data_IF_475131858467
#
_entry.id   IF_475131858467
#
_cell.length_a   1.000
_cell.length_b   1.000
_cell.length_c   1.000
_cell.angle_alpha   90.00
_cell.angle_beta   90.00
_cell.angle_gamma   90.00
#
_symmetry.space_group_name_H-M   'P 1'
#
loop_
_entity.id
_entity.type
_entity.pdbx_description
1 polymer ?
#
# COMPACT_ATOMS: atom_id res chain seq x y z
N UNK A 1 28.47 7.86 1.30
CA UNK A 1 26.73 8.11 1.09
C UNK A 1 26.17 8.33 1.74
N UNK A 2 25.57 9.55 1.74
CA UNK A 2 24.44 10.14 2.32
C UNK A 2 23.11 9.00 2.85
N UNK A 3 22.05 9.80 3.58
CA UNK A 3 20.88 9.10 3.52
C UNK A 3 20.25 8.92 2.66
N UNK A 4 20.00 10.35 1.88
CA UNK A 4 19.18 10.59 0.77
C UNK A 4 19.61 9.45 -0.52
N UNK A 5 20.61 9.27 -0.98
CA UNK A 5 21.22 8.58 -1.68
C UNK A 5 21.24 7.22 -1.41
N UNK A 6 21.46 6.68 -0.23
CA UNK A 6 20.72 5.36 -0.08
C UNK A 6 19.49 5.19 -0.01
N UNK A 7 19.14 5.77 0.31
CA UNK A 7 17.08 5.64 0.42
C UNK A 7 16.94 5.61 -1.20
N UNK A 8 17.32 6.27 -2.79
CA UNK A 8 17.41 6.22 -3.46
C UNK A 8 17.47 4.70 -3.99
N UNK A 9 18.74 4.24 -3.69
CA UNK A 9 19.51 3.29 -4.16
C UNK A 9 18.60 1.64 -3.44
N UNK A 10 17.77 1.92 -2.52
CA UNK A 10 17.05 0.91 -1.69
C UNK A 10 15.39 1.42 -3.25
N UNK A 11 15.29 2.54 -3.17
CA UNK A 11 13.57 2.64 -3.71
C UNK A 11 14.25 1.99 -5.43
N UNK A 12 15.22 2.12 -6.12
CA UNK A 12 15.33 1.16 -7.26
C UNK A 12 15.38 -0.16 -7.12
N UNK A 13 15.95 -0.51 -6.16
CA UNK A 13 15.97 -2.13 -5.79
C UNK A 13 14.75 -2.51 -5.98
N UNK A 14 13.40 -2.20 -5.34
CA UNK A 14 12.39 -2.11 -4.57
C UNK A 14 11.76 -2.24 -5.71
N UNK A 15 12.13 -1.03 -6.85
CA UNK A 15 11.16 -1.17 -7.75
C UNK A 15 11.18 -2.12 -8.93
N UNK A 16 13.01 -1.99 -9.34
CA UNK A 16 13.82 -3.40 -9.99
C UNK A 16 12.66 -4.94 -9.19
N UNK A 17 12.76 -5.07 -7.91
CA UNK A 17 12.35 -6.33 -7.30
C UNK A 17 10.80 -6.60 -7.74
N UNK A 18 9.91 -5.62 -8.32
CA UNK A 18 8.57 -5.73 -8.62
C UNK A 18 8.62 -6.66 -10.57
N UNK A 19 7.98 -7.53 -10.68
CA UNK A 19 8.09 -8.68 -11.81
C UNK A 19 6.64 -9.02 -12.16
N UNK A 20 5.90 -8.37 -11.48
CA UNK A 20 4.61 -8.20 -11.88
C UNK A 20 3.92 -7.36 -11.28
N UNK A 21 2.90 -6.58 -12.76
CA UNK A 21 1.82 -5.50 -12.49
C UNK A 21 0.51 -6.28 -11.38
N UNK A 22 -0.36 -5.18 -11.33
CA UNK A 22 -1.68 -5.45 -10.75
C UNK A 22 -2.81 -7.24 -11.56
N UNK A 23 -2.94 -7.77 -10.91
CA UNK A 23 -3.87 -8.81 -11.51
C UNK A 23 -4.96 -8.35 -12.13
N UNK A 24 -5.72 -8.08 -12.89
CA UNK A 24 -7.33 -8.35 -13.36
C UNK A 24 -8.46 -8.81 -12.45
N UNK A 25 -7.46 -10.46 -12.31
CA UNK A 25 -8.67 -11.27 -11.54
C UNK A 25 -8.71 -10.33 -9.76
N UNK A 26 -6.98 -10.03 -9.90
CA UNK A 26 -7.17 -9.76 -8.16
C UNK A 26 -7.70 -8.74 -7.92
N UNK A 27 -7.88 -7.57 -9.33
CA UNK A 27 -8.83 -6.43 -8.87
C UNK A 27 -10.24 -6.21 -8.72
N UNK A 28 -10.75 -7.59 -9.76
CA UNK A 28 -12.17 -7.81 -9.63
C UNK A 28 -12.44 -8.60 -8.32
N UNK A 29 -12.06 -9.59 -7.68
CA UNK A 29 -12.00 -9.89 -6.46
C UNK A 29 -11.91 -9.02 -5.07
N UNK A 30 -11.10 -7.97 -5.53
CA UNK A 30 -10.70 -6.96 -4.79
C UNK A 30 -12.51 -6.03 -4.49
N UNK A 31 -12.77 -5.44 -6.18
CA UNK A 31 -13.49 -4.79 -6.09
C UNK A 31 -15.28 -5.66 -5.78
N UNK A 32 -15.13 -6.39 -6.24
CA UNK A 32 -16.42 -7.35 -6.25
C UNK A 32 -17.44 -8.10 -4.71
N UNK A 33 -15.99 -8.52 -4.08
CA UNK A 33 -15.98 -9.17 -2.58
C UNK A 33 -15.52 -8.45 -1.56
N UNK A 34 -14.34 -8.33 -1.72
CA UNK A 34 -13.54 -7.68 -0.18
C UNK A 34 -13.56 -6.33 -0.24
N UNK A 35 -14.24 -5.28 -1.49
CA UNK A 35 -13.76 -4.32 -0.84
C UNK A 35 -15.72 -3.74 -0.59
N UNK A 36 -16.72 -4.44 -0.99
CA UNK A 36 -17.87 -4.18 -0.57
C UNK A 36 -17.79 -4.68 1.07
N UNK A 37 -17.64 -5.97 0.89
CA UNK A 37 -17.32 -6.56 2.55
C UNK A 37 -16.85 -5.54 3.64
N UNK A 38 -15.79 -4.89 3.22
CA UNK A 38 -15.07 -3.93 4.07
C UNK A 38 -16.44 -2.71 4.47
N UNK A 39 -16.57 -1.88 3.30
CA UNK A 39 -17.65 -1.16 3.86
C UNK A 39 -19.00 -1.33 3.86
N UNK A 40 -19.32 -2.32 4.16
CA UNK A 40 -20.39 -2.95 4.45
C UNK A 40 -20.18 -3.15 5.90
N UNK A 41 -18.89 -3.32 6.73
CA UNK A 41 -18.89 -4.02 7.98
C UNK A 41 -18.49 -2.06 8.47
N UNK A 42 -17.86 -1.40 7.71
CA UNK A 42 -17.96 -0.38 7.91
C UNK A 42 -19.02 0.64 8.78
N UNK A 43 -19.76 0.20 7.33
CA UNK A 43 -21.33 1.08 7.86
C UNK A 43 -22.03 0.59 9.20
N UNK A 44 -22.44 -0.76 9.13
CA UNK A 44 -22.90 -1.25 9.94
C UNK A 44 -22.30 -1.39 11.49
N UNK A 45 -20.93 -0.72 11.73
CA UNK A 45 -20.21 -0.38 12.83
C UNK A 45 -20.00 1.38 12.96
N UNK A 46 -19.99 1.90 12.35
CA UNK A 46 -20.01 3.67 12.02
C UNK A 46 -20.24 4.50 12.75
N UNK A 47 -21.45 3.73 13.67
CA UNK A 47 -22.16 4.68 14.62
C UNK A 47 -21.99 4.72 16.18
N UNK A 48 -21.23 3.57 16.26
CA UNK A 48 -21.02 2.70 17.51
C UNK A 48 -19.30 3.37 18.28
N UNK A 49 -19.13 3.93 16.87
CA UNK A 49 -17.77 4.89 17.14
C UNK A 49 -17.71 6.35 17.75
N UNK A 50 -16.47 6.81 18.92
CA UNK A 50 -16.02 7.48 19.27
C UNK A 50 -15.36 8.54 18.27
N UNK A 51 -15.55 7.77 17.34
CA UNK A 51 -15.14 9.19 16.07
C UNK A 51 -16.56 10.16 16.25
N UNK A 52 -16.28 11.31 15.62
CA UNK A 52 -17.26 12.60 15.28
C UNK A 52 -17.86 11.99 14.19
N UNK A 53 -19.99 11.92 14.07
CA UNK A 53 -20.59 11.41 13.34
C UNK A 53 -20.12 11.99 11.88
N UNK A 54 -19.64 13.58 11.49
CA UNK A 54 -19.84 13.54 10.54
C UNK A 54 -18.26 13.35 9.55
N UNK A 55 -17.10 13.09 10.70
CA UNK A 55 -16.14 12.11 10.04
C UNK A 55 -17.03 10.81 9.65
N UNK A 56 -17.51 9.97 10.47
CA UNK A 56 -17.62 8.53 9.90
C UNK A 56 -18.69 9.03 8.35
N UNK A 57 -19.38 10.00 7.80
CA UNK A 57 -20.21 10.38 7.25
C UNK A 57 -18.92 10.53 6.06
N UNK A 58 -18.38 11.43 6.37
CA UNK A 58 -17.09 11.77 5.14
C UNK A 58 -16.43 10.88 4.88
N UNK A 59 -16.07 9.73 5.54
CA UNK A 59 -15.59 8.65 5.28
C UNK A 59 -16.44 7.65 4.88
N UNK A 60 -17.53 7.10 4.91
CA UNK A 60 -18.56 6.22 4.59
C UNK A 60 -18.73 7.18 2.95
N UNK A 61 -19.08 8.62 2.19
CA UNK A 61 -19.08 8.92 1.34
C UNK A 61 -18.18 8.96 0.18
N UNK A 62 -16.60 8.83 0.98
CA UNK A 62 -15.44 8.66 -0.01
C UNK A 62 -15.26 7.56 -0.17
N UNK A 63 -15.50 6.19 0.59
CA UNK A 63 -15.85 4.83 0.02
C UNK A 63 -17.00 4.60 -1.17
N UNK A 64 -18.41 5.43 -1.09
CA UNK A 64 -19.10 5.08 -1.99
C UNK A 64 -17.76 5.86 -3.39
N UNK A 65 -16.98 7.17 -3.33
CA UNK A 65 -16.37 7.59 -4.36
C UNK A 65 -15.73 6.86 -4.99
N UNK A 66 -14.85 5.96 -4.09
CA UNK A 66 -13.88 5.47 -4.48
C UNK A 66 -14.15 3.68 -5.35
N UNK A 67 -15.30 3.28 -4.25
CA UNK A 67 -15.94 2.33 -5.21
C UNK A 67 -15.90 2.19 -6.65
N UNK A 68 -17.12 3.86 -7.09
CA UNK A 68 -17.75 4.01 -7.90
C UNK A 68 -16.52 4.17 -9.09
N UNK A 69 -15.35 5.01 -8.54
CA UNK A 69 -14.42 5.30 -8.97
C UNK A 69 -13.48 3.83 -9.77
N UNK A 70 -13.27 2.94 -9.13
CA UNK A 70 -12.67 1.77 -9.04
C UNK A 70 -13.28 0.88 -9.90
N UNK A 71 -14.99 0.91 -9.92
CA UNK A 71 -15.60 0.24 -10.90
C UNK A 71 -15.44 0.73 -12.03
N UNK A 72 -15.56 2.14 -12.92
CA UNK A 72 -15.06 2.59 -13.82
C UNK A 72 -13.77 2.60 -14.29
N UNK A 73 -13.05 2.41 -13.41
CA UNK A 73 -11.39 2.58 -14.16
C UNK A 73 -11.81 0.77 -14.14
N UNK A 74 -12.13 -0.20 -14.00
CA UNK A 74 -11.98 -1.62 -14.19
C UNK A 74 -13.11 -2.01 -15.45
N UNK A 75 -13.91 -0.99 -15.78
CA UNK A 75 -14.85 -1.37 -17.13
C UNK A 75 -13.77 -0.44 -18.20
N UNK A 76 -13.33 0.46 -17.74
CA UNK A 76 -12.14 1.16 -18.80
C UNK A 76 -11.42 0.15 -19.13
N UNK A 77 -10.99 -0.16 -18.47
CA UNK A 77 -9.57 -1.46 -18.57
C UNK A 77 -10.26 -2.66 -19.32
N UNK A 78 -11.35 -2.93 -19.05
CA UNK A 78 -11.77 -4.19 -19.93
C UNK A 78 -12.43 -3.77 -21.43
N UNK A 79 -12.91 -2.16 -21.67
CA UNK A 79 -12.48 -1.86 -22.94
C UNK A 79 -11.45 -1.78 -24.10
N UNK A 80 -10.29 -1.10 -23.11
CA UNK A 80 -9.44 -0.62 -23.68
C UNK A 80 -8.01 -1.21 -23.38
N UNK A 81 -7.98 -2.62 -22.87
CA UNK A 81 -7.20 -3.01 -22.58
C UNK A 81 -5.94 -2.69 -21.60
N UNK A 82 -6.31 -1.72 -20.77
CA UNK A 82 -5.24 -0.90 -20.07
C UNK A 82 -4.93 -1.41 -18.72
N UNK A 83 -3.91 -1.86 -18.94
CA UNK A 83 -3.64 -2.28 -16.98
C UNK A 83 -4.06 -1.28 -16.03
N UNK A 84 -3.02 -0.59 -16.67
CA UNK A 84 -2.03 0.77 -15.19
C UNK A 84 -3.99 1.07 -14.75
N UNK A 85 -4.76 0.95 -15.60
CA UNK A 85 -6.55 1.51 -14.48
C UNK A 85 -6.42 0.41 -13.71
N UNK A 86 -6.36 -0.59 -13.91
CA UNK A 86 -6.63 -2.04 -12.51
C UNK A 86 -5.61 -1.61 -11.74
N UNK A 87 -4.28 -1.15 -12.27
CA UNK A 87 -3.48 -0.49 -10.81
C UNK A 87 -4.16 0.56 -10.13
N UNK A 88 -4.33 1.84 -10.74
CA UNK A 88 -4.80 2.52 -10.07
C UNK A 88 -6.57 2.42 -9.50
N UNK A 89 -7.59 1.59 -9.92
CA UNK A 89 -8.43 0.79 -8.87
C UNK A 89 -7.82 -0.35 -7.56
N UNK A 90 -6.83 -0.84 -8.11
CA UNK A 90 -6.39 -1.38 -6.99
C UNK A 90 -5.72 -0.68 -5.71
N UNK A 91 -4.81 0.74 -6.19
CA UNK A 91 -4.60 1.17 -5.14
C UNK A 91 -5.73 1.89 -4.13
N UNK A 92 -6.40 2.45 -5.12
CA UNK A 92 -7.54 3.08 -4.27
C UNK A 92 -8.36 2.74 -3.48
N UNK A 93 -8.46 0.99 -3.60
CA UNK A 93 -9.46 0.29 -2.78
C UNK A 93 -9.09 -0.37 -1.58
N UNK A 94 -7.57 -0.81 -2.11
CA UNK A 94 -6.14 -0.64 -0.71
C UNK A 94 -6.07 0.58 0.03
N UNK A 95 -5.97 1.53 -0.16
CA UNK A 95 -6.38 2.65 0.48
C UNK A 95 -7.21 3.04 1.32
N UNK A 96 -8.46 3.14 0.79
CA UNK A 96 -9.37 3.23 1.64
C UNK A 96 -9.49 1.72 2.78
N UNK A 97 -9.52 0.78 2.29
CA UNK A 97 -9.75 -0.25 3.21
C UNK A 97 -8.57 -0.63 4.09
N UNK A 98 -7.39 0.01 3.76
CA UNK A 98 -6.08 0.21 4.83
C UNK A 98 -6.60 1.27 6.39
N UNK A 99 -6.81 2.16 5.62
CA UNK A 99 -7.86 3.37 6.57
C UNK A 99 -9.06 2.61 7.68
N UNK A 100 -9.71 2.21 6.57
CA UNK A 100 -10.96 1.77 7.47
C UNK A 100 -10.64 0.30 8.38
N UNK A 101 -10.47 -0.53 7.92
CA UNK A 101 -10.24 -1.78 8.81
C UNK A 101 -9.64 -1.20 10.14
N UNK A 102 -8.80 -0.76 10.29
CA UNK A 102 -8.41 -0.21 12.24
C UNK A 102 -9.73 0.40 12.61
N UNK A 103 -10.30 0.99 12.26
CA UNK A 103 -11.44 1.86 12.37
C UNK A 103 -12.64 0.61 13.24
N UNK A 104 -12.66 -0.09 11.86
CA UNK A 104 -13.69 -1.24 12.42
C UNK A 104 -13.49 -1.98 13.44
N UNK A 105 -12.21 -2.58 13.55
CA UNK A 105 -11.42 -3.57 14.62
C UNK A 105 -11.42 -2.80 16.16
N UNK A 106 -11.78 -1.50 16.15
CA UNK A 106 -11.76 -0.58 17.41
C UNK A 106 -13.15 -0.58 17.99
N UNK A 107 -13.94 -0.37 16.83
CA UNK A 107 -15.50 -0.15 16.72
C UNK A 107 -15.64 -1.99 17.73
N UNK A 108 -15.31 -2.83 16.88
CA UNK A 108 -15.81 -4.03 17.35
C UNK A 108 -15.05 -4.72 18.73
N UNK A 109 -13.90 -4.43 18.97
CA UNK A 109 -13.05 -5.13 19.89
C UNK A 109 -12.96 -3.71 21.62
N UNK A 110 -12.80 -2.75 21.49
CA UNK A 110 -12.53 -1.56 21.94
C UNK A 110 -13.50 -0.28 22.04
N UNK A 111 -14.53 -0.73 22.11
CA UNK A 111 -16.05 0.45 22.20
C UNK A 111 -15.64 1.66 20.99
N UNK A 112 -14.91 1.20 20.04
CA UNK A 112 -14.31 2.56 19.22
C UNK A 112 -13.59 3.75 19.61
N UNK A 113 -13.06 3.40 20.81
CA UNK A 113 -12.23 4.26 21.77
C UNK A 113 -11.38 5.37 20.44
N UNK A 114 -11.41 6.38 20.83
CA UNK A 114 -10.64 7.70 19.44
C UNK A 114 -9.00 7.53 19.83
N UNK A 115 -8.73 7.13 20.47
CA UNK A 115 -7.18 7.28 20.94
C UNK A 115 -6.73 5.89 20.42
N UNK A 116 -7.10 4.61 20.51
CA UNK A 116 -6.89 3.75 19.99
C UNK A 116 -6.80 3.52 18.32
N UNK A 117 -7.78 4.38 18.03
CA UNK A 117 -7.69 4.74 16.46
C UNK A 117 -6.47 5.16 15.88
N UNK A 118 -6.46 6.47 16.75
CA UNK A 118 -5.60 7.30 16.14
C UNK A 118 -4.45 6.56 16.35
N UNK A 119 -4.22 5.59 17.55
CA UNK A 119 -2.66 5.09 17.95
C UNK A 119 -2.33 4.34 16.71
N UNK A 120 -3.45 3.26 16.71
CA UNK A 120 -2.97 1.88 14.91
C UNK A 120 -3.11 2.81 14.08
N UNK A 121 -3.86 4.03 13.66
CA UNK A 121 -3.65 4.86 12.22
C UNK A 121 -2.25 5.26 11.88
N UNK A 122 -1.50 5.88 13.13
CA UNK A 122 -0.63 6.80 13.42
C UNK A 122 0.93 5.99 13.26
N UNK A 123 0.59 4.40 13.48
CA UNK A 123 1.65 3.48 13.85
C UNK A 123 2.08 2.51 12.18
N UNK A 124 0.29 2.59 11.75
CA UNK A 124 0.18 1.99 10.34
C UNK A 124 1.45 3.09 9.34
N UNK A 125 1.53 4.27 9.63
CA UNK A 125 2.73 5.05 8.85
C UNK A 125 3.69 5.00 9.33
N UNK A 126 4.00 5.67 10.58
CA UNK A 126 5.33 5.03 10.95
C UNK A 126 6.19 4.24 10.95
N UNK A 127 5.34 2.74 11.69
CA UNK A 127 6.13 1.88 11.14
C UNK A 127 6.79 1.20 10.25
N UNK A 128 6.29 1.50 8.45
CA UNK A 128 6.70 1.18 7.78
C UNK A 128 8.05 1.91 7.13
N UNK A 129 7.99 3.54 7.64
CA UNK A 129 8.49 4.71 7.40
C UNK A 129 9.98 4.30 7.75
N UNK A 130 9.95 4.18 9.28
CA UNK A 130 10.90 3.72 10.03
C UNK A 130 11.39 2.55 10.00
N UNK A 131 11.23 1.24 9.42
CA UNK A 131 11.86 0.41 9.05
C UNK A 131 12.51 0.25 8.00
N UNK A 132 12.15 1.15 7.14
CA UNK A 132 12.75 1.73 5.71
C UNK A 132 13.59 2.65 6.04
N UNK A 133 13.68 3.38 6.82
CA UNK A 133 15.17 4.54 7.06
C UNK A 133 15.78 2.89 7.51
N UNK A 134 15.49 2.45 8.76
CA UNK A 134 16.33 1.27 9.09
C UNK A 134 17.25 0.51 8.27
N UNK A 135 16.01 -0.01 7.46
CA UNK A 135 16.63 -1.49 6.15
C UNK A 135 17.79 -0.47 5.47
N UNK A 136 17.55 1.21 5.04
CA UNK A 136 18.62 1.86 4.37
C UNK A 136 19.64 1.44 4.97
N UNK A 137 20.18 2.15 6.29
CA UNK A 137 21.63 1.88 7.12
C UNK A 137 21.92 0.47 7.10
N UNK A 138 20.93 -0.91 7.53
CA UNK A 138 21.57 -1.73 7.66
C UNK A 138 21.90 -2.65 6.33
N UNK A 139 21.08 -2.42 5.12
CA UNK A 139 21.45 -3.30 3.91
C UNK A 139 22.83 -2.91 3.07
N UNK A 140 22.50 -1.08 2.96
CA UNK A 140 23.54 -0.81 2.11
C UNK A 140 24.85 0.04 3.32
N UNK A 141 25.91 -0.64 2.56
CA UNK A 141 26.86 0.23 3.29
C UNK A 141 27.08 1.54 2.93
N UNK A 142 28.48 2.45 3.63
CA UNK A 142 28.86 3.84 3.47
C UNK A 142 29.28 4.12 2.30
N UNK A 143 29.69 2.73 0.72
CA UNK A 143 29.85 3.08 -0.21
C UNK A 143 28.87 2.86 -1.56
N UNK A 144 27.56 2.62 -0.68
CA UNK A 144 26.16 2.38 -1.63
C UNK A 144 26.60 0.68 -2.09
N UNK A 145 27.43 -0.11 -1.41
CA UNK A 145 27.46 -1.81 -1.91
C UNK A 145 26.53 -1.99 -0.61
N UNK A 146 25.51 -3.15 -1.33
CA UNK A 146 24.52 -3.80 -0.66
C UNK A 146 24.89 -5.09 -0.03
N UNK A 147 25.01 -5.12 1.26
CA UNK A 147 25.11 -6.66 2.35
C UNK A 147 24.46 -8.09 1.15
N UNK A 148 25.14 -8.61 1.59
CA UNK A 148 24.83 -10.20 0.90
C UNK A 148 23.08 -10.64 0.97
N UNK A 149 23.08 -11.24 0.08
CA UNK A 149 21.59 -11.84 -0.04
C UNK A 149 20.96 -12.50 1.34
N UNK A 150 21.59 -13.30 1.66
CA UNK A 150 21.76 -13.95 2.77
C UNK A 150 21.40 -13.28 4.25
N UNK A 151 21.92 -12.02 4.45
CA UNK A 151 21.94 -10.61 5.31
C UNK A 151 20.38 -9.72 5.62
N UNK A 152 20.19 -9.41 4.27
CA UNK A 152 19.04 -9.02 3.73
C UNK A 152 18.12 -9.51 4.20
N UNK A 153 17.81 -11.10 3.86
CA UNK A 153 16.86 -12.07 4.22
C UNK A 153 16.40 -12.11 5.40
N UNK A 154 17.54 -12.34 6.67
CA UNK A 154 17.68 -12.20 7.77
C UNK A 154 16.94 -10.97 8.56
N UNK A 155 17.18 -9.96 7.93
CA UNK A 155 16.99 -8.51 8.26
C UNK A 155 15.65 -8.36 7.90
N UNK A 156 15.11 -8.20 6.36
CA UNK A 156 13.71 -8.54 5.87
C UNK A 156 12.81 -9.21 6.97
N UNK A 157 13.01 -10.69 7.69
CA UNK A 157 12.23 -11.34 8.16
C UNK A 157 12.80 -10.86 9.70
N UNK A 158 13.23 -9.87 10.43
CA UNK A 158 13.30 -9.35 11.84
C UNK A 158 12.24 -8.71 11.81
N UNK A 159 12.31 -7.94 10.54
CA UNK A 159 11.29 -6.45 10.19
C UNK A 159 9.80 -7.12 10.23
N UNK A 160 9.58 -8.07 10.31
CA UNK A 160 7.75 -9.05 10.24
C UNK A 160 7.86 -9.53 11.73
N UNK A 161 9.28 -9.80 12.76
CA UNK A 161 8.74 -10.18 13.82
C UNK A 161 8.18 -9.36 14.62
N UNK A 162 7.84 -7.83 15.14
CA UNK A 162 7.00 -7.52 15.96
C UNK A 162 5.35 -7.66 15.30
N UNK A 163 5.02 -7.31 14.01
CA UNK A 163 4.04 -7.82 13.45
C UNK A 163 3.64 -9.01 14.18
N UNK A 164 4.31 -9.88 13.73
CA UNK A 164 3.69 -11.44 14.06
C UNK A 164 3.79 -11.58 15.36
N UNK A 165 4.60 -11.30 16.32
CA UNK A 165 4.07 -11.30 17.66
C UNK A 165 3.02 -10.49 18.09
N UNK A 166 2.71 -9.36 17.59
CA UNK A 166 1.19 -9.04 18.08
C UNK A 166 0.12 -9.76 17.40
N UNK A 167 -0.12 -11.00 16.44
CA UNK A 167 -0.57 -11.37 15.89
C UNK A 167 -0.60 -12.57 16.58
N UNK A 168 0.54 -13.09 17.26
CA UNK A 168 0.40 -14.67 18.31
C UNK A 168 -0.22 -14.36 19.36
N UNK A 169 0.21 -13.02 20.00
CA UNK A 169 -0.16 -12.86 21.28
C UNK A 169 -1.68 -12.24 21.30
N UNK A 170 -1.85 -11.71 20.55
CA UNK A 170 -3.51 -11.00 20.26
C UNK A 170 -4.24 -12.30 20.18
N UNK A 171 -4.02 -13.45 19.53
CA UNK A 171 -4.74 -14.64 19.17
C UNK A 171 -4.86 -15.44 20.37
N UNK A 172 -3.54 -15.81 21.07
CA UNK A 172 -3.50 -16.37 22.30
C UNK A 172 -4.35 -16.02 23.14
N UNK A 173 -3.86 -14.53 23.17
CA UNK A 173 -5.01 -13.65 24.56
C UNK A 173 -6.41 -13.45 23.93
N UNK A 174 -6.90 -13.77 23.00
CA UNK A 174 -7.85 -13.50 22.75
C UNK A 174 -9.05 -14.73 22.77
N UNK A 175 -8.39 -16.29 22.99
CA UNK A 175 -8.86 -17.31 23.04
C UNK A 175 -9.21 -17.64 24.71
N UNK A 176 -7.79 -17.04 25.51
CA UNK A 176 -7.68 -17.53 26.79
C UNK A 176 -8.30 -16.31 27.80
N UNK A 177 -8.24 -15.37 27.45
CA UNK A 177 -8.17 -14.10 28.17
C UNK A 177 -9.74 -13.07 28.21
N UNK A 178 -9.71 -12.48 26.66
CA UNK A 178 -11.15 -11.49 26.41
C UNK A 178 -11.11 -11.72 24.76
N UNK A 179 -12.32 -10.99 24.70
CA UNK A 179 -12.08 -11.15 22.91
C UNK A 179 -11.82 -9.42 22.64
N UNK A 180 -11.64 -8.80 23.58
CA UNK A 180 -10.83 -7.60 23.20
C UNK A 180 -9.59 -7.63 23.06
N UNK A 181 -8.79 -8.76 23.02
CA UNK A 181 -7.32 -8.73 22.43
C UNK A 181 -7.44 -9.28 21.00
N UNK A 182 -8.74 -9.45 20.29
CA UNK A 182 -8.40 -9.46 18.72
C UNK A 182 -8.01 -8.11 18.18
N UNK A 183 -7.98 -7.30 19.25
CA UNK A 183 -7.95 -5.43 18.60
C UNK A 183 -6.12 -5.89 18.36
N UNK A 184 -5.38 -6.35 18.87
CA UNK A 184 -4.06 -6.79 18.28
C UNK A 184 -3.85 -7.87 17.70
N UNK A 185 -4.20 -8.77 17.60
CA UNK A 185 -4.38 -9.68 16.10
C UNK A 185 -4.50 -8.66 14.87
N UNK A 186 -6.12 -8.09 15.21
CA UNK A 186 -6.00 -7.16 13.86
C UNK A 186 -4.84 -5.84 13.50
N UNK A 187 -4.70 -5.39 14.98
CA UNK A 187 -3.52 -4.48 14.68
C UNK A 187 -2.12 -5.00 13.63
N UNK A 188 -2.18 -5.99 14.52
CA UNK A 188 -0.99 -7.16 13.60
C UNK A 188 -0.69 -7.24 12.94
N UNK A 189 -2.11 -7.85 12.26
CA UNK A 189 -2.32 -7.99 10.92
C UNK A 189 -2.14 -6.88 9.75
N UNK A 190 -2.32 -5.47 10.46
CA UNK A 190 -2.68 -4.50 9.46
C UNK A 190 -1.02 -3.71 9.58
N UNK A 191 -0.24 -4.52 10.63
CA UNK A 191 1.55 -3.95 10.44
C UNK A 191 1.68 -4.35 9.76
N UNK A 192 1.70 -5.80 9.30
CA UNK A 192 1.94 -6.81 8.43
C UNK A 192 1.87 -6.04 7.26
N UNK A 193 0.90 -5.49 6.67
CA UNK A 193 0.13 -5.30 5.67
C UNK A 193 1.09 -3.75 4.71
N UNK A 194 1.00 -2.95 6.12
CA UNK A 194 1.67 -1.62 5.82
C UNK A 194 3.22 -1.88 5.26
N UNK A 195 3.86 -3.06 5.65
CA UNK A 195 4.98 -3.37 4.92
C UNK A 195 5.15 -3.08 3.15
N UNK A 196 3.53 -3.66 3.01
CA UNK A 196 3.93 -3.37 1.26
C UNK A 196 2.44 -2.23 0.46
N UNK A 197 2.45 -0.95 1.49
CA UNK A 197 2.32 -0.24 0.93
C UNK A 197 2.75 0.52 -0.19
N UNK A 198 4.21 0.60 -0.48
CA UNK A 198 5.01 1.26 -1.36
C UNK A 198 5.18 0.08 -2.26
N UNK A 199 4.80 -1.20 -2.22
CA UNK A 199 4.85 -1.95 -3.60
C UNK A 199 3.77 -2.05 -4.19
N UNK A 200 2.37 -1.99 -3.77
CA UNK A 200 1.45 -1.33 -4.66
C UNK A 200 1.28 -0.47 -5.28
N UNK A 201 2.11 0.66 -4.97
CA UNK A 201 2.58 1.77 -5.91
C UNK A 201 3.49 1.20 -7.16
N UNK A 202 4.05 0.56 -6.99
CA UNK A 202 5.34 0.19 -7.52
C UNK A 202 4.55 -1.11 -8.71
N UNK A 203 3.77 -1.63 -8.06
CA UNK A 203 2.87 -2.86 -9.03
C UNK A 203 1.75 -2.23 -9.79
N UNK A 204 1.05 -1.03 -9.33
CA UNK A 204 0.02 -0.11 -9.86
C UNK A 204 0.99 0.55 -11.39
N UNK A 205 1.85 1.15 -11.05
CA UNK A 205 2.33 2.02 -12.40
C UNK A 205 3.46 0.80 -13.18
N UNK A 206 3.62 -0.87 -12.99
CA UNK A 206 4.36 -1.59 -13.55
C UNK A 206 4.18 -1.32 -15.34
N UNK A 207 2.84 -1.39 -15.88
CA UNK A 207 2.44 -1.62 -17.02
C UNK A 207 2.96 -0.67 -17.73
N UNK A 208 3.37 0.74 -16.99
CA UNK A 208 4.28 2.25 -17.93
C UNK A 208 5.17 1.95 -17.97
N UNK A 209 6.43 1.21 -17.77
CA UNK A 209 7.40 1.19 -16.93
C UNK A 209 8.23 -0.46 -17.86
N UNK A 210 7.67 -1.50 -18.11
CA UNK A 210 8.02 -2.83 -18.51
C UNK A 210 7.00 -3.21 -19.64
N UNK A 211 7.76 -2.03 -20.86
CA UNK A 211 7.30 -2.32 -22.28
C UNK A 211 7.41 -3.79 -22.74
N UNK A 212 7.74 -4.58 -23.10
CA UNK A 212 8.81 -5.43 -23.04
C UNK A 212 9.33 -7.01 -22.74
N UNK A 213 8.73 -6.55 -21.21
CA UNK A 213 8.40 -8.13 -20.40
C UNK A 213 6.83 -8.84 -21.29
N UNK A 214 7.23 -10.31 -21.21
CA UNK A 214 6.49 -11.26 -21.82
C UNK A 214 5.75 -11.60 -20.97
N UNK A 215 5.17 -11.34 -19.98
CA UNK A 215 4.02 -11.39 -19.03
C UNK A 215 3.43 -10.41 -18.64
N UNK A 216 3.68 -8.96 -19.49
CA UNK A 216 2.43 -7.49 -19.67
C UNK A 216 1.99 -7.62 -20.88
N UNK A 217 0.77 -8.07 -21.04
CA UNK A 217 -0.06 -8.17 -22.20
C UNK A 217 -0.01 -6.45 -22.13
N UNK A 218 0.51 -5.95 -23.28
CA UNK A 218 0.80 -4.54 -23.38
C UNK A 218 0.47 -4.68 -24.80
N UNK A 219 -1.37 -4.54 -25.07
CA UNK A 219 -1.94 -3.80 -26.34
C UNK A 219 -1.44 -2.67 -26.58
N UNK A 220 -1.26 -1.94 -27.90
CA UNK A 220 -1.07 -0.94 -28.61
C UNK A 220 -1.52 0.19 -27.66
N UNK A 221 -2.53 0.16 -26.97
CA UNK A 221 -3.10 1.35 -25.91
C UNK A 221 -1.79 1.34 -24.90
N UNK A 222 -1.62 0.22 -24.29
CA UNK A 222 -0.64 0.72 -23.29
C UNK A 222 0.87 1.11 -24.10
N UNK A 223 1.46 0.41 -25.08
CA UNK A 223 2.83 0.38 -25.60
C UNK A 223 2.29 2.68 -26.23
N UNK A 224 1.34 2.79 -26.65
CA UNK A 224 1.25 4.43 -26.87
C UNK A 224 1.09 5.59 -25.60
N UNK A 225 0.56 4.82 -24.63
CA UNK A 225 0.70 5.71 -22.96
C UNK A 225 2.29 5.79 -22.57
N UNK A 226 2.89 4.49 -22.49
CA UNK A 226 4.41 4.54 -21.81
C UNK A 226 5.10 5.09 -22.84
N UNK A 227 5.03 5.50 -24.39
CA UNK A 227 5.26 6.11 -25.06
C UNK A 227 5.40 7.45 -24.82
N UNK A 228 4.02 7.96 -24.54
CA UNK A 228 3.71 9.27 -24.11
C UNK A 228 4.14 9.74 -22.54
N UNK A 229 4.74 9.01 -21.92
CA UNK A 229 5.14 8.87 -20.81
C UNK A 229 6.90 9.43 -20.78
N UNK A 230 7.39 8.08 -21.74
CA UNK A 230 8.56 8.50 -21.82
C UNK A 230 9.22 9.51 -22.68
N UNK A 231 8.01 10.11 -23.84
CA UNK A 231 8.68 11.34 -24.52
C UNK A 231 8.25 12.80 -23.59
N UNK A 232 7.51 12.28 -22.69
CA UNK A 232 6.90 13.45 -21.22
C UNK A 232 8.22 13.45 -20.22
N UNK A 233 8.80 12.27 -20.11
CA UNK A 233 9.89 12.03 -19.04
C UNK A 233 11.58 12.30 -19.91
N UNK A 234 11.22 12.12 -21.37
CA UNK A 234 12.58 13.25 -21.93
C UNK A 234 12.35 14.37 -21.62
N UNK A 235 11.07 14.59 -22.59
CA UNK A 235 10.66 16.03 -22.84
C UNK A 235 11.13 17.02 -20.84
N UNK A 236 10.59 16.11 -20.10
CA UNK A 236 11.09 16.50 -18.91
C UNK A 236 12.48 16.93 -17.96
N UNK A 237 13.17 16.18 -18.58
CA UNK A 237 14.46 15.57 -18.52
C UNK A 237 15.76 16.63 -19.38
N UNK A 238 14.72 16.67 -20.53
CA UNK A 238 15.29 17.96 -21.73
C UNK A 238 15.31 19.23 -21.13
N UNK A 239 13.89 19.64 -20.90
CA UNK A 239 13.49 20.45 -19.76
C UNK A 239 14.17 20.21 -18.20
N UNK A 240 15.50 20.38 -18.29
CA UNK A 240 16.24 20.15 -17.27
C UNK A 240 15.69 21.44 -16.51
N UNK A 241 14.96 22.08 -15.54
CA UNK A 241 14.69 22.80 -14.70
C UNK A 241 16.41 23.40 -14.42
N UNK A 242 16.81 24.46 -15.29
CA UNK A 242 17.84 25.49 -15.21
C UNK A 242 18.28 24.96 -13.92
N UNK A 243 19.35 23.95 -14.45
CA UNK A 243 20.54 23.45 -13.02
C UNK A 243 21.70 24.70 -13.18
N UNK A 244 21.83 25.53 -14.07
CA UNK A 244 22.61 27.13 -13.85
C UNK A 244 21.96 27.76 -13.21
N UNK A 245 20.77 27.73 -12.83
CA UNK A 245 20.01 28.99 -12.54
C UNK A 245 19.94 28.95 -10.58
N UNK A 246 20.66 28.40 -10.35
CA UNK A 246 21.19 28.31 -8.68
C UNK A 246 22.85 27.92 -8.72
N UNK A 247 23.74 28.51 -9.58
CA UNK A 247 25.32 28.91 -9.37
C UNK A 247 25.41 29.86 -8.40
#
# INVERSE_FOLDING_TARGET
MGLIERLKLQEKRRREGVKKGVSRFGNLLGLLIFYPLIFLLFYGTMNESELPMELNKCIFYLGIVVWITSLLLTIWDFLHNNQVLVGISSCLMYMYGFFVIPIISVISFNNGELNFIILQEISLILYPIILYVIATYVISDKDGNFRSTKFRKIISSLYLLPSLLLIIIGLIMSTIASDYYFIYLSWGIELLFSLFIDMIWYMAFYPLRHKDDEGADLTEASEVQSKAVNALNETLQDKRFDKERFK
#
